data_IF_832344359308
#
_entry.id   IF_832344359308
#
_cell.length_a   1.000
_cell.length_b   1.000
_cell.length_c   1.000
_cell.angle_alpha   90.00
_cell.angle_beta   90.00
_cell.angle_gamma   90.00
#
_symmetry.space_group_name_H-M   'P 1'
#
loop_
_entity.id
_entity.type
_entity.pdbx_description
1 polymer ?
#
# COMPACT_ATOMS: atom_id res chain seq x y z
N UNK A 1 15.20 -5.67 -32.43
CA UNK A 1 14.01 -4.66 -31.63
C UNK A 1 12.82 -4.70 -31.25
N UNK A 2 11.89 -5.08 -30.74
CA UNK A 2 10.76 -5.15 -30.83
C UNK A 2 10.25 -3.77 -30.18
N UNK A 3 10.81 -3.36 -28.98
CA UNK A 3 10.69 -2.13 -28.47
C UNK A 3 11.58 -1.71 -27.95
N UNK A 4 12.19 -0.50 -28.13
CA UNK A 4 12.97 0.66 -26.49
C UNK A 4 12.43 1.51 -26.12
N UNK A 5 12.60 1.23 -24.73
CA UNK A 5 12.62 2.37 -23.92
C UNK A 5 14.15 3.33 -23.42
N UNK A 6 13.67 4.54 -22.86
CA UNK A 6 14.88 5.83 -22.29
C UNK A 6 14.44 5.71 -21.42
N UNK A 7 15.00 5.23 -20.26
CA UNK A 7 14.98 6.02 -18.78
C UNK A 7 15.87 7.61 -18.43
N UNK A 8 14.98 7.92 -17.61
CA UNK A 8 15.43 9.49 -17.21
C UNK A 8 17.00 9.52 -16.33
N UNK A 9 17.96 10.26 -16.10
CA UNK A 9 19.00 10.31 -15.52
C UNK A 9 18.61 10.50 -14.11
N UNK A 10 19.78 9.81 -13.26
CA UNK A 10 19.78 10.34 -11.89
C UNK A 10 21.02 11.53 -11.84
N UNK A 11 20.52 12.26 -11.28
CA UNK A 11 21.74 13.68 -10.97
C UNK A 11 22.23 13.77 -9.52
N UNK A 12 23.53 14.78 -9.19
CA UNK A 12 23.80 14.58 -7.94
C UNK A 12 22.35 15.33 -6.87
N UNK A 13 22.68 15.52 -5.94
CA UNK A 13 21.95 15.89 -4.72
C UNK A 13 21.37 17.45 -4.88
N UNK A 14 22.03 18.52 -6.01
CA UNK A 14 21.61 19.71 -6.35
C UNK A 14 21.45 19.83 -7.77
N UNK A 15 20.49 18.91 -7.96
CA UNK A 15 19.93 18.53 -9.54
C UNK A 15 21.27 18.50 -10.81
N UNK A 16 22.45 18.61 -10.44
CA UNK A 16 23.79 18.56 -11.28
C UNK A 16 23.88 17.24 -12.12
N UNK A 17 23.96 17.45 -13.26
CA UNK A 17 24.80 16.07 -13.77
C UNK A 17 25.98 15.75 -12.72
N UNK A 18 25.73 14.02 -12.45
CA UNK A 18 27.09 13.25 -11.81
C UNK A 18 28.49 13.44 -12.81
N UNK A 19 29.38 13.88 -12.45
CA UNK A 19 30.76 13.91 -12.78
C UNK A 19 32.17 13.64 -11.96
N UNK A 20 33.16 12.86 -12.37
CA UNK A 20 34.05 12.32 -11.47
C UNK A 20 35.23 13.95 -11.41
N UNK A 21 34.91 14.65 -12.09
CA UNK A 21 35.85 16.13 -12.10
C UNK A 21 35.31 17.24 -11.36
N UNK A 22 33.96 16.76 -10.99
CA UNK A 22 33.12 17.76 -9.72
C UNK A 22 32.97 17.09 -8.26
N UNK A 23 33.47 15.95 -8.37
CA UNK A 23 33.19 15.22 -7.08
C UNK A 23 31.72 14.57 -6.48
N UNK A 24 30.85 14.71 -7.35
CA UNK A 24 29.52 14.65 -6.71
C UNK A 24 28.96 13.66 -7.46
N UNK A 25 29.84 12.63 -7.83
CA UNK A 25 29.62 11.11 -8.10
C UNK A 25 28.97 10.04 -6.99
N UNK A 26 28.06 9.67 -6.76
CA UNK A 26 27.27 8.58 -6.16
C UNK A 26 28.18 6.80 -6.82
N UNK A 27 28.57 6.30 -5.88
CA UNK A 27 29.13 4.88 -6.03
C UNK A 27 28.14 4.29 -5.86
N UNK A 28 27.51 3.30 -6.66
CA UNK A 28 26.81 2.00 -6.92
C UNK A 28 27.24 0.87 -5.14
N UNK A 29 28.74 1.16 -5.61
CA UNK A 29 28.99 -0.22 -4.32
C UNK A 29 29.03 0.44 -3.01
N UNK A 30 29.34 1.62 -2.82
CA UNK A 30 29.13 2.57 -1.55
C UNK A 30 27.50 1.87 -1.09
N UNK A 31 27.04 2.48 -1.37
CA UNK A 31 25.34 2.16 -1.15
C UNK A 31 25.02 0.39 -1.14
N UNK A 32 25.69 0.04 -1.96
CA UNK A 32 25.47 -1.74 -1.42
C UNK A 32 25.77 -1.95 -0.30
N UNK A 33 27.16 -1.60 -0.42
CA UNK A 33 27.81 -1.99 1.18
C UNK A 33 27.04 -1.75 2.25
N UNK A 34 26.89 -0.44 2.05
CA UNK A 34 26.17 0.27 3.38
C UNK A 34 24.81 -0.25 3.76
N UNK A 35 24.03 -0.69 2.31
CA UNK A 35 22.43 -0.16 2.98
C UNK A 35 21.65 -1.20 2.10
N UNK A 36 22.51 -1.93 1.16
CA UNK A 36 21.89 -3.24 0.68
C UNK A 36 21.83 -3.02 -0.76
N UNK A 37 21.54 -4.25 -2.04
CA UNK A 37 21.49 -4.00 -2.77
C UNK A 37 19.77 -3.79 -3.22
N UNK A 38 19.25 -4.26 -2.57
CA UNK A 38 17.96 -4.07 -2.59
C UNK A 38 17.60 -2.60 -2.06
N UNK A 39 18.21 -2.08 -1.56
CA UNK A 39 17.48 -0.50 -1.16
C UNK A 39 17.90 -0.09 -2.20
N UNK A 40 19.10 0.11 -2.82
CA UNK A 40 19.43 0.82 -4.15
C UNK A 40 18.49 0.62 -5.27
N UNK A 41 17.80 -0.46 -5.17
CA UNK A 41 17.10 -1.09 -6.43
C UNK A 41 15.70 -0.62 -6.75
N UNK A 42 15.28 -0.70 -5.12
CA UNK A 42 14.10 -0.17 -4.39
C UNK A 42 14.33 1.26 -4.82
N UNK A 43 15.06 1.89 -4.23
CA UNK A 43 15.31 3.66 -4.43
C UNK A 43 15.47 3.94 -5.93
N UNK A 44 16.34 3.65 -6.66
CA UNK A 44 16.22 3.79 -7.83
C UNK A 44 15.09 3.75 -8.51
N UNK A 45 13.93 2.90 -8.41
CA UNK A 45 12.36 2.53 -8.80
C UNK A 45 11.77 3.67 -8.43
N UNK A 46 12.22 3.77 -7.58
CA UNK A 46 11.08 5.14 -6.83
C UNK A 46 10.93 6.28 -6.28
N UNK A 47 12.73 6.64 -7.21
CA UNK A 47 12.85 8.51 -6.99
C UNK A 47 11.96 9.36 -8.08
N UNK A 48 11.40 8.71 -9.28
CA UNK A 48 10.35 9.44 -10.03
C UNK A 48 10.23 8.58 -10.51
N UNK A 49 9.14 9.28 -11.89
CA UNK A 49 9.03 8.92 -12.76
C UNK A 49 10.31 8.39 -13.77
N UNK A 50 10.05 7.25 -14.45
CA UNK A 50 10.89 5.97 -14.74
C UNK A 50 11.73 7.26 -15.84
N UNK A 51 10.91 7.80 -16.94
CA UNK A 51 11.74 8.82 -18.34
C UNK A 51 11.76 10.03 -17.58
N UNK A 52 12.08 10.55 -16.23
CA UNK A 52 12.04 11.68 -16.04
C UNK A 52 13.52 11.59 -14.83
N UNK A 53 14.10 12.83 -14.99
CA UNK A 53 15.39 13.10 -14.34
C UNK A 53 14.91 13.35 -12.99
N UNK A 54 15.78 12.97 -12.01
CA UNK A 54 15.17 12.47 -10.37
C UNK A 54 16.72 13.47 -10.03
N UNK A 55 16.92 13.88 -8.38
CA UNK A 55 17.91 14.28 -8.16
C UNK A 55 18.06 13.13 -6.63
N UNK A 56 19.46 12.64 -6.68
CA UNK A 56 19.86 11.95 -5.44
C UNK A 56 19.45 12.41 -4.10
N UNK A 57 18.98 11.52 -3.46
CA UNK A 57 18.91 11.84 -1.82
C UNK A 57 19.24 10.67 -1.24
N UNK A 58 20.37 10.81 -0.50
CA UNK A 58 20.34 10.06 0.63
C UNK A 58 19.57 9.61 1.74
N UNK A 59 18.71 10.80 1.82
CA UNK A 59 17.47 10.36 2.55
C UNK A 59 16.37 9.92 2.19
N UNK A 60 16.26 9.61 0.78
CA UNK A 60 15.51 8.71 0.04
C UNK A 60 15.64 7.11 -0.10
N UNK A 61 16.94 7.28 0.09
CA UNK A 61 17.71 5.89 0.37
C UNK A 61 17.59 4.97 1.76
N UNK A 62 17.72 5.99 2.31
CA UNK A 62 17.22 5.77 4.24
C UNK A 62 15.95 5.50 4.22
N UNK A 63 15.12 5.91 3.78
CA UNK A 63 13.56 5.92 3.32
C UNK A 63 13.16 4.36 3.31
N UNK A 64 13.78 3.87 1.73
CA UNK A 64 13.53 2.44 1.21
C UNK A 64 14.70 2.06 1.82
N UNK A 65 15.25 2.02 2.81
CA UNK A 65 16.13 0.75 3.42
C UNK A 65 15.35 0.40 5.07
N UNK A 66 14.40 1.76 5.12
CA UNK A 66 13.26 1.57 6.44
C UNK A 66 12.19 0.84 5.72
N UNK A 67 11.69 1.17 4.70
CA UNK A 67 11.12 0.05 4.04
C UNK A 67 10.85 -1.43 3.72
N UNK A 68 12.30 -1.65 3.54
CA UNK A 68 12.68 -2.82 3.67
C UNK A 68 12.62 -3.84 5.28
N UNK A 69 13.32 -3.04 6.04
CA UNK A 69 13.49 -3.50 7.23
C UNK A 69 12.04 -3.73 7.82
N UNK A 70 11.00 -2.73 7.49
CA UNK A 70 9.59 -2.88 7.66
C UNK A 70 8.73 -4.38 7.30
N UNK A 71 9.13 -4.59 5.62
CA UNK A 71 8.92 -5.86 4.93
C UNK A 71 8.87 -7.11 5.48
N UNK A 72 10.33 -6.61 6.05
CA UNK A 72 10.79 -7.90 6.81
C UNK A 72 10.49 -8.79 8.17
N UNK A 73 9.33 -7.81 8.92
CA UNK A 73 8.76 -8.18 9.89
C UNK A 73 7.27 -8.46 9.90
N UNK A 74 6.80 -8.59 8.52
CA UNK A 74 5.73 -9.01 8.63
C UNK A 74 5.85 -10.56 8.27
N UNK A 75 6.92 -11.36 8.20
CA UNK A 75 6.46 -12.70 9.23
C UNK A 75 6.56 -12.97 10.03
N UNK A 76 6.73 -11.74 11.52
CA UNK A 76 6.36 -12.10 12.56
C UNK A 76 4.18 -11.95 12.79
N UNK A 77 3.83 -11.53 11.76
CA UNK A 77 2.38 -11.16 12.42
C UNK A 77 1.71 -12.20 11.20
N UNK A 78 2.25 -13.13 10.19
CA UNK A 78 1.83 -14.28 10.14
C UNK A 78 1.25 -15.12 10.08
N UNK A 79 0.29 -15.41 9.47
CA UNK A 79 -0.69 -16.85 10.37
C UNK A 79 -0.74 -17.57 9.03
N UNK A 80 -0.48 -18.86 9.66
CA UNK A 80 -0.69 -20.00 8.58
C UNK A 80 -2.04 -20.28 7.52
N UNK A 81 -3.03 -19.42 7.86
CA UNK A 81 -4.31 -19.32 7.45
C UNK A 81 -3.36 -18.60 5.40
N UNK A 82 -4.18 -19.92 4.53
CA UNK A 82 -3.70 -19.64 3.02
C UNK A 82 -5.66 -18.56 2.28
N UNK A 83 -4.88 -18.27 1.14
CA UNK A 83 -6.04 -17.14 0.62
C UNK A 83 -6.01 -15.64 1.69
N UNK A 84 -6.90 -14.51 1.00
CA UNK A 84 -6.80 -13.28 1.70
C UNK A 84 -7.69 -13.51 2.74
N UNK A 85 -7.82 -12.93 3.66
CA UNK A 85 -8.77 -12.67 4.82
C UNK A 85 -9.95 -11.34 3.87
N UNK A 86 -10.88 -11.76 4.72
CA UNK A 86 -11.97 -11.01 4.83
C UNK A 86 -11.70 -9.05 4.69
N UNK A 87 -11.20 -8.87 5.59
CA UNK A 87 -10.27 -7.56 6.04
C UNK A 87 -9.33 -6.96 4.71
N UNK A 88 -8.87 -7.99 4.15
CA UNK A 88 -7.74 -7.43 3.29
C UNK A 88 -8.12 -7.82 1.47
N UNK A 89 -9.37 -8.88 1.25
CA UNK A 89 -9.08 -9.00 -0.07
C UNK A 89 -9.47 -8.44 -0.90
N UNK A 90 -10.07 -7.13 -0.78
CA UNK A 90 -10.32 -6.20 -1.66
C UNK A 90 -9.36 -5.65 -1.72
N UNK A 91 -8.71 -5.22 -0.98
CA UNK A 91 -7.46 -4.15 -1.22
C UNK A 91 -5.92 -5.55 -1.75
N UNK A 92 -6.06 -6.30 -1.68
CA UNK A 92 -4.95 -7.18 -1.96
C UNK A 92 -5.52 -6.93 -3.54
N UNK A 93 -6.97 -7.72 -4.14
CA UNK A 93 -7.11 -7.63 -5.37
C UNK A 93 -6.88 -5.84 -5.61
N UNK A 94 -7.08 -4.81 -5.52
CA UNK A 94 -6.92 -3.73 -5.82
C UNK A 94 -5.40 -3.13 -6.10
N UNK A 95 -4.44 -3.89 -4.95
CA UNK A 95 -3.40 -4.04 -5.00
C UNK A 95 -2.05 -4.80 -6.20
N UNK A 96 -2.90 -5.94 -6.46
CA UNK A 96 -2.39 -6.48 -7.53
C UNK A 96 -2.89 -5.89 -8.80
N UNK A 97 -4.59 -5.92 -9.06
CA UNK A 97 -4.37 -4.86 -9.62
C UNK A 97 -3.35 -3.66 -10.57
N UNK A 98 -3.22 -2.97 -9.58
CA UNK A 98 -2.76 -1.57 -9.86
C UNK A 98 -0.94 -1.82 -9.67
N UNK A 99 -0.49 -2.78 -9.26
CA UNK A 99 0.69 -2.93 -9.29
C UNK A 99 1.39 -3.67 -10.63
N UNK A 100 0.17 -4.93 -11.32
CA UNK A 100 0.40 -4.98 -12.78
C UNK A 100 -0.01 -3.70 -13.49
N UNK A 101 -0.93 -3.12 -13.56
CA UNK A 101 -0.94 -2.20 -14.65
C UNK A 101 0.60 -1.03 -14.87
N UNK A 102 1.18 -0.92 -13.00
CA UNK A 102 1.97 0.31 -13.34
C UNK A 102 3.56 -0.56 -13.56
N UNK A 103 3.38 -1.67 -13.05
CA UNK A 103 4.92 -2.25 -13.75
C UNK A 103 4.64 -2.53 -15.70
N UNK A 104 4.08 -2.85 -15.92
CA UNK A 104 3.44 -3.16 -17.46
C UNK A 104 3.68 -1.70 -18.20
N UNK A 105 2.99 -0.46 -17.09
CA UNK A 105 4.02 0.91 -17.44
C UNK A 105 4.91 1.68 -17.35
N UNK A 106 5.83 0.76 -16.80
CA UNK A 106 7.07 1.56 -16.42
C UNK A 106 6.90 2.41 -15.15
N UNK A 107 5.59 2.50 -14.25
CA UNK A 107 5.48 3.13 -13.34
C UNK A 107 6.09 2.68 -12.09
N UNK A 108 6.61 2.26 -11.93
CA UNK A 108 7.85 1.60 -10.81
C UNK A 108 7.41 2.76 -9.54
N UNK A 109 7.60 3.77 -9.32
CA UNK A 109 7.35 4.70 -8.13
C UNK A 109 6.14 4.41 -7.43
N UNK A 110 4.95 4.72 -8.18
CA UNK A 110 3.78 4.53 -7.67
C UNK A 110 3.36 2.81 -7.49
N UNK A 111 4.10 1.83 -8.28
CA UNK A 111 3.92 0.32 -7.78
C UNK A 111 4.15 0.36 -6.34
N UNK A 112 5.64 0.60 -6.05
CA UNK A 112 6.26 1.20 -4.89
C UNK A 112 5.43 1.23 -3.85
N UNK A 113 4.94 2.99 -4.54
CA UNK A 113 4.27 3.99 -3.50
C UNK A 113 2.72 2.72 -3.10
N UNK A 114 2.11 1.86 -3.85
CA UNK A 114 1.76 1.08 -3.66
C UNK A 114 1.55 -0.05 -2.68
N UNK A 115 2.87 -0.53 -2.77
CA UNK A 115 3.18 -1.77 -1.82
C UNK A 115 3.23 -1.08 -0.52
N UNK A 116 3.49 0.30 -0.33
CA UNK A 116 4.12 0.77 1.17
C UNK A 116 2.31 1.47 1.75
N UNK A 117 1.64 1.55 0.90
CA UNK A 117 0.51 1.83 1.14
C UNK A 117 -0.10 0.62 1.95
N UNK A 118 0.63 -0.55 1.02
CA UNK A 118 -0.11 -2.03 1.94
C UNK A 118 0.56 -2.35 2.65
N UNK A 119 1.78 -2.23 3.03
CA UNK A 119 2.67 -2.51 4.17
C UNK A 119 2.41 -1.52 5.05
N UNK A 120 1.88 -0.41 5.66
CA UNK A 120 0.93 0.38 6.00
C UNK A 120 -0.21 -0.57 6.71
N UNK A 121 -1.12 -0.76 5.96
CA UNK A 121 -2.52 -1.47 6.39
C UNK A 121 -1.95 -2.89 6.94
N UNK A 122 -1.02 -3.91 6.92
CA UNK A 122 -0.57 -4.58 6.88
C UNK A 122 -0.04 -4.48 8.76
N UNK A 123 0.89 -3.80 8.77
CA UNK A 123 1.46 -3.38 9.92
C UNK A 123 0.38 -2.87 10.70
N UNK A 124 -0.80 -1.93 10.55
CA UNK A 124 -1.82 -1.30 11.67
C UNK A 124 -2.68 -2.70 12.25
N UNK A 125 -2.85 -3.43 11.01
CA UNK A 125 -4.09 -4.79 11.31
C UNK A 125 -3.02 -5.78 12.52
N UNK A 126 -1.47 -5.81 11.88
CA UNK A 126 -0.77 -6.82 12.98
C UNK A 126 -0.35 -8.19 13.22
N UNK A 127 -1.89 -8.31 11.94
CA UNK A 127 -2.25 -9.29 11.32
C UNK A 127 -2.07 -9.90 10.25
N UNK A 128 -1.45 -11.08 9.23
CA UNK A 128 -1.98 -11.23 7.87
C UNK A 128 -1.92 -12.69 7.67
N UNK A 129 -2.26 -12.79 6.42
CA UNK A 129 -2.52 -14.24 5.89
C UNK A 129 -1.29 -14.93 5.73
N UNK A 130 -0.69 -16.32 5.37
CA UNK A 130 -0.19 -16.70 4.76
C UNK A 130 0.13 -16.36 3.40
N UNK A 131 -1.28 -16.62 2.58
CA UNK A 131 -1.48 -15.86 1.39
C UNK A 131 -1.35 -14.74 0.60
N UNK A 132 -1.16 -13.96 2.15
CA UNK A 132 -1.40 -12.32 1.34
C UNK A 132 0.19 -12.13 1.88
N UNK A 133 0.56 -12.89 2.56
CA UNK A 133 2.53 -12.19 2.42
C UNK A 133 3.20 -12.94 1.17
N UNK A 134 2.82 -14.21 0.70
CA UNK A 134 3.00 -14.75 -0.70
C UNK A 134 2.91 -14.00 -1.99
N UNK A 135 1.58 -13.39 -1.83
CA UNK A 135 1.46 -12.36 -2.77
C UNK A 135 2.26 -11.00 -2.76
N UNK A 136 2.33 -10.32 -1.82
CA UNK A 136 2.98 -9.20 -1.90
C UNK A 136 4.54 -9.56 -1.66
N UNK A 137 5.29 -10.77 -1.47
CA UNK A 137 6.57 -11.09 -1.86
C UNK A 137 6.75 -11.16 -3.36
N UNK A 138 5.75 -11.48 -4.19
CA UNK A 138 5.78 -11.81 -5.68
C UNK A 138 5.54 -10.27 -6.57
N UNK A 139 4.71 -9.27 -5.62
CA UNK A 139 4.62 -8.13 -6.03
C UNK A 139 5.61 -7.62 -5.98
N UNK A 140 6.53 -7.17 -4.64
CA UNK A 140 7.77 -6.95 -4.36
C UNK A 140 9.32 -7.74 -5.35
N UNK A 141 8.85 -9.01 -5.46
CA UNK A 141 10.26 -8.82 -5.89
C UNK A 141 10.96 -8.50 -7.54
N UNK A 142 10.20 -7.85 -8.32
CA UNK A 142 10.93 -7.31 -9.40
C UNK A 142 11.62 -6.17 -8.95
N UNK A 143 11.59 -5.61 -7.76
CA UNK A 143 12.07 -4.16 -7.37
C UNK A 143 13.45 -4.96 -6.04
N UNK A 144 13.06 -5.74 -5.17
CA UNK A 144 13.61 -6.35 -4.05
C UNK A 144 13.65 -8.13 -3.96
N UNK A 145 14.98 -8.46 -4.99
CA UNK A 145 14.72 -9.96 -5.35
C UNK A 145 15.01 -10.55 -4.29
N UNK A 146 16.22 -10.08 -3.24
CA UNK A 146 16.85 -10.36 -2.26
C UNK A 146 16.35 -10.82 -0.99
N UNK A 147 15.40 -9.86 -0.45
CA UNK A 147 14.63 -9.73 0.86
C UNK A 147 13.84 -10.63 0.86
N UNK A 148 13.66 -10.83 -0.77
CA UNK A 148 12.10 -11.30 -1.01
C UNK A 148 12.20 -13.15 -1.33
N UNK A 149 13.17 -13.43 -2.10
CA UNK A 149 13.89 -14.37 -2.00
C UNK A 149 14.14 -15.35 -0.38
N UNK A 150 14.95 -14.36 0.24
CA UNK A 150 15.54 -14.97 1.75
C UNK A 150 14.02 -14.77 2.83
N UNK A 151 12.84 -13.97 2.43
CA UNK A 151 11.58 -14.25 3.21
C UNK A 151 10.90 -15.50 2.94
N UNK A 152 11.01 -15.96 1.45
CA UNK A 152 10.07 -17.41 0.61
C UNK A 152 10.60 -18.32 1.68
N UNK A 153 11.94 -18.67 1.70
CA UNK A 153 12.51 -19.55 2.41
C UNK A 153 12.34 -19.78 3.77
N UNK A 154 11.92 -18.78 4.34
CA UNK A 154 12.19 -18.42 6.25
C UNK A 154 10.73 -18.70 6.23
N UNK A 155 10.13 -18.63 5.28
CA UNK A 155 8.38 -18.98 5.89
C UNK A 155 8.31 -20.30 5.48
N UNK A 156 9.17 -21.44 4.94
CA UNK A 156 8.81 -22.80 4.64
C UNK A 156 8.38 -22.99 2.84
N UNK A 157 8.28 -22.07 2.54
CA UNK A 157 8.17 -21.90 0.58
C UNK A 157 8.69 -22.61 -0.11
N UNK A 158 8.35 -23.46 -0.95
CA UNK A 158 9.25 -24.42 -1.98
C UNK A 158 9.30 -23.68 -3.40
N UNK A 159 10.84 -24.01 -4.07
CA UNK A 159 11.15 -23.07 -5.42
C UNK A 159 11.77 -21.74 -4.76
N UNK A 160 11.08 -20.65 -5.81
CA UNK A 160 11.93 -19.29 -5.66
C UNK A 160 10.49 -18.32 -6.27
N UNK A 161 10.94 -17.40 -5.64
CA UNK A 161 9.81 -16.30 -6.14
C UNK A 161 9.68 -16.12 -7.08
N UNK A 162 10.93 -16.01 -7.83
CA UNK A 162 10.70 -15.66 -9.68
C UNK A 162 10.18 -16.24 -10.30
N UNK A 163 9.74 -17.60 -10.03
CA UNK A 163 9.51 -18.81 -10.59
C UNK A 163 7.85 -19.09 -10.02
N UNK A 164 7.24 -17.81 -9.67
CA UNK A 164 6.02 -18.22 -9.04
C UNK A 164 5.40 -17.48 -10.41
N UNK A 165 4.03 -18.05 -10.19
CA UNK A 165 2.80 -17.14 -11.55
C UNK A 165 2.89 -15.92 -10.55
N UNK A 166 2.72 -14.47 -11.45
CA UNK A 166 2.39 -13.39 -11.16
C UNK A 166 0.94 -13.17 -10.62
N UNK A 167 0.71 -12.57 -9.55
CA UNK A 167 -1.12 -13.49 -8.95
C UNK A 167 -1.76 -12.60 -9.82
N UNK A 168 -2.98 -13.23 -10.33
CA UNK A 168 -4.29 -12.25 -10.79
C UNK A 168 -5.18 -11.57 -10.25
N UNK A 169 -5.91 -10.56 -10.71
CA UNK A 169 -6.78 -10.44 -9.59
C UNK A 169 -8.12 -10.21 -10.24
N UNK A 170 -9.44 -10.44 -9.26
CA UNK A 170 -10.60 -10.21 -9.47
C UNK A 170 -11.33 -9.06 -9.26
N UNK A 171 -11.56 -8.74 -11.00
CA UNK A 171 -12.28 -7.13 -11.11
C UNK A 171 -13.16 -7.13 -9.81
N UNK A 172 -14.29 -8.35 -9.94
CA UNK A 172 -15.53 -7.85 -8.99
C UNK A 172 -15.41 -7.62 -7.03
N UNK A 173 -14.16 -8.15 -6.97
CA UNK A 173 -13.30 -7.85 -5.74
C UNK A 173 -12.16 -6.16 -5.44
N UNK A 174 -12.25 -5.70 -6.52
CA UNK A 174 -11.44 -4.60 -6.48
C UNK A 174 -12.97 -3.47 -6.24
N UNK A 175 -13.83 -4.13 -6.24
CA UNK A 175 -14.64 -3.13 -5.81
C UNK A 175 -14.80 -2.86 -4.15
N UNK A 176 -15.06 -1.46 -2.80
CA UNK A 176 -15.30 -1.75 -1.87
C UNK A 176 -16.69 -2.20 -1.81
N UNK A 177 -17.50 -3.12 -1.27
CA UNK A 177 -18.54 -3.38 -0.71
C UNK A 177 -19.33 -2.70 0.27
N UNK A 178 -17.83 -1.80 1.15
CA UNK A 178 -19.01 -0.72 2.30
C UNK A 178 -18.05 0.25 2.33
N UNK A 179 -18.46 1.57 2.86
CA UNK A 179 -17.92 2.89 2.66
C UNK A 179 -18.18 3.08 3.69
N UNK A 180 -17.19 3.58 4.85
CA UNK A 180 -17.20 4.52 6.36
C UNK A 180 -17.77 6.14 6.07
N UNK A 181 -18.36 5.81 6.89
CA UNK A 181 -19.51 7.26 7.27
C UNK A 181 -18.89 8.05 8.93
N UNK A 182 -19.39 9.60 8.42
CA UNK A 182 -19.71 9.70 10.15
C UNK A 182 -20.90 10.43 10.51
N UNK A 183 -20.79 9.93 12.10
CA UNK A 183 -22.30 10.06 12.46
C UNK A 183 -22.06 11.09 13.41
N UNK A 184 -23.21 12.23 12.72
CA UNK A 184 -23.34 13.63 13.47
C UNK A 184 -24.18 13.73 14.61
N UNK A 185 -24.43 14.54 15.52
CA UNK A 185 -24.77 14.52 16.48
C UNK A 185 -25.19 16.58 16.03
N UNK A 186 -26.62 17.15 16.04
CA UNK A 186 -25.84 18.84 15.96
C UNK A 186 -24.92 18.92 14.56
N UNK A 187 -24.49 18.74 13.88
CA UNK A 187 -23.69 18.87 12.72
C UNK A 187 -21.94 18.31 12.98
N UNK A 188 -21.78 18.01 14.63
CA UNK A 188 -20.93 17.03 15.28
C UNK A 188 -20.51 15.94 15.27
N UNK A 189 -19.44 15.68 14.30
CA UNK A 189 -18.98 14.54 14.49
C UNK A 189 -18.82 13.80 15.96
N UNK A 190 -19.95 12.59 15.91
CA UNK A 190 -19.54 11.74 17.35
C UNK A 190 -19.41 10.08 17.03
N UNK A 191 -19.34 9.75 16.30
CA UNK A 191 -19.03 8.70 15.66
C UNK A 191 -18.54 8.13 14.47
N UNK A 192 -18.34 7.23 13.65
CA UNK A 192 -18.02 6.59 12.26
C UNK A 192 -18.56 5.25 12.48
N UNK A 193 -19.34 4.99 10.89
CA UNK A 193 -19.80 3.42 10.83
C UNK A 193 -19.24 2.74 9.48
N UNK A 194 -19.26 1.80 9.24
CA UNK A 194 -19.02 1.01 8.17
C UNK A 194 -20.34 0.80 7.77
N UNK A 195 -20.92 1.49 6.65
CA UNK A 195 -22.29 0.73 5.77
C UNK A 195 -21.92 -0.02 4.30
N UNK A 196 -22.65 -1.02 3.93
CA UNK A 196 -22.68 -1.41 2.58
C UNK A 196 -23.05 -0.18 2.05
N UNK A 197 -22.32 -0.12 0.92
CA UNK A 197 -22.58 1.03 -0.32
C UNK A 197 -24.54 1.21 -0.92
N UNK A 198 -24.60 0.09 -1.04
CA UNK A 198 -25.95 -0.06 -1.07
C UNK A 198 -27.37 -0.53 -0.27
N UNK A 199 -26.50 0.03 0.78
CA UNK A 199 -27.36 0.28 2.25
C UNK A 199 -28.75 1.26 1.94
N UNK A 200 -30.03 0.59 2.33
CA UNK A 200 -30.87 1.88 2.65
C UNK A 200 -30.69 2.52 3.69
N UNK A 201 -31.59 3.69 3.42
CA UNK A 201 -31.68 4.70 4.76
C UNK A 201 -32.18 4.33 5.78
N UNK A 202 -33.07 3.43 6.29
CA UNK A 202 -33.77 3.26 7.51
C UNK A 202 -32.66 2.11 7.99
N UNK A 203 -31.90 1.53 7.36
CA UNK A 203 -30.63 0.59 8.38
C UNK A 203 -29.48 1.71 8.50
N UNK A 204 -29.29 2.54 7.31
CA UNK A 204 -28.33 3.20 7.62
C UNK A 204 -28.36 4.05 9.33
N UNK A 205 -29.06 4.53 9.71
CA UNK A 205 -29.65 5.70 10.31
C UNK A 205 -30.16 4.95 11.56
N UNK A 206 -30.44 3.28 11.80
CA UNK A 206 -30.83 2.76 12.80
C UNK A 206 -29.17 2.33 13.14
N UNK A 207 -28.24 1.78 12.31
CA UNK A 207 -26.33 1.67 12.69
C UNK A 207 -26.15 2.45 13.31
N UNK A 208 -26.31 4.03 12.88
CA UNK A 208 -25.85 5.13 13.19
C UNK A 208 -26.13 5.31 14.64
N UNK A 209 -27.71 5.14 15.15
CA UNK A 209 -28.44 5.33 16.23
C UNK A 209 -27.44 4.53 17.30
N UNK A 210 -27.51 3.73 17.26
CA UNK A 210 -26.61 1.96 18.24
C UNK A 210 -24.95 2.90 17.75
N UNK A 211 -24.43 3.20 16.78
CA UNK A 211 -23.18 3.60 17.08
C UNK A 211 -23.05 4.56 18.09
N UNK A 212 -24.29 5.57 18.55
CA UNK A 212 -24.19 6.83 18.73
C UNK A 212 -24.68 6.28 20.55
N UNK A 213 -25.05 5.31 20.45
CA UNK A 213 -25.69 4.88 22.28
C UNK A 213 -25.94 6.06 22.93
N UNK A 214 -25.20 5.85 24.51
CA UNK A 214 -26.17 6.79 25.34
C UNK A 214 -25.18 8.20 24.85
N UNK A 215 -24.88 8.71 23.64
CA UNK A 215 -24.30 10.00 23.33
C UNK A 215 -25.65 10.70 22.83
N UNK A 216 -26.47 9.98 22.24
CA UNK A 216 -28.03 10.59 21.44
C UNK A 216 -28.83 10.28 22.83
N UNK A 217 -28.66 11.70 23.50
CA UNK A 217 -29.61 12.50 24.33
C UNK A 217 -30.45 13.16 23.86
N UNK A 218 -31.93 13.31 24.38
CA UNK A 218 -33.02 14.19 23.42
C UNK A 218 -33.65 13.81 22.93
N UNK A 219 -34.58 14.40 22.54
CA UNK A 219 -35.77 14.10 21.80
C UNK A 219 -35.26 14.65 20.60
N UNK A 220 -35.11 13.44 19.36
CA UNK A 220 -34.66 14.09 18.01
C UNK A 220 -35.70 14.23 17.16
N UNK A 221 -35.36 15.37 16.70
CA UNK A 221 -36.15 16.46 15.59
C UNK A 221 -36.03 15.91 14.23
N UNK A 222 -34.75 15.53 13.81
CA UNK A 222 -34.47 15.50 12.38
C UNK A 222 -33.43 14.29 12.14
N UNK A 223 -33.56 13.74 11.33
CA UNK A 223 -32.49 12.58 10.46
C UNK A 223 -32.20 13.03 9.19
N UNK A 224 -31.07 13.42 9.00
CA UNK A 224 -30.52 13.65 7.92
C UNK A 224 -29.14 12.75 7.00
N UNK A 225 -29.52 12.12 6.06
CA UNK A 225 -28.79 10.94 5.67
C UNK A 225 -28.18 11.42 4.46
N UNK A 226 -26.88 11.45 4.21
CA UNK A 226 -26.44 11.84 2.64
C UNK A 226 -25.89 10.59 1.97
N UNK A 227 -26.13 10.10 1.14
CA UNK A 227 -25.24 8.49 0.55
C UNK A 227 -24.02 8.64 0.96
N UNK A 228 -23.36 7.20 1.13
CA UNK A 228 -21.74 7.57 1.53
C UNK A 228 -21.22 8.38 2.14
N UNK A 229 -21.94 9.81 2.82
CA UNK A 229 -20.99 10.79 3.25
C UNK A 229 -21.10 10.63 4.83
N UNK A 230 -21.99 10.88 5.46
CA UNK A 230 -22.92 11.52 7.00
C UNK A 230 -23.94 10.94 6.54
N UNK A 231 -24.35 10.51 8.25
CA UNK A 231 -25.84 10.75 9.26
C UNK A 231 -25.58 12.01 10.03
N UNK A 232 -25.90 13.16 9.63
CA UNK A 232 -26.22 13.64 11.08
C UNK A 232 -28.11 13.58 11.78
N UNK A 233 -27.73 13.58 13.19
CA UNK A 233 -29.14 13.54 14.08
C UNK A 233 -29.52 14.82 14.85
N UNK A 234 -30.23 15.71 14.03
CA UNK A 234 -30.73 16.84 15.10
C UNK A 234 -31.60 16.12 16.37
N UNK A 235 -31.14 16.73 17.22
CA UNK A 235 -31.76 15.73 18.38
C UNK A 235 -31.57 17.35 19.81
N UNK A 236 -32.85 17.89 20.81
CA UNK A 236 -33.21 18.77 21.31
C UNK A 236 -32.99 18.50 22.50
#
# INVERSE_FOLDING_TARGET
>A
YQKRTSHGMILGENGEKMSKSRGNVVNPDDIVRDYGADTLRTYEMFIGAFDAAASWSEDGVKGCRRFLDRVWKLQDIMTDEEGFSKEFETKMHQTIKKVSFDYENLKYNTAIAQLMTMLNDFSKAGKITRGELKTYLILLNPVAPHITEEMWEAIGENGRVYQQTWPEYDEAKTVESTVEIAVQINGKTKATINIAKDADKDSVIAAAKEALGSRLSGNIIKEIYVPGRIVNIVAK
#
